data_IF_108561228844
#
_entry.id   IF_108561228844
#
_cell.length_a   1.000
_cell.length_b   1.000
_cell.length_c   1.000
_cell.angle_alpha   90.00
_cell.angle_beta   90.00
_cell.angle_gamma   90.00
#
_symmetry.space_group_name_H-M   'P 1'
#
loop_
_entity.id
_entity.type
_entity.pdbx_description
1 polymer ?
#
# COMPACT_ATOMS: atom_id res chain seq x y z
N UNK A 1 -12.40 -12.57 -4.51
CA UNK A 1 -12.43 -11.34 -4.16
C UNK A 1 -11.31 -11.31 -3.53
N UNK A 2 -10.57 -9.40 -3.46
CA UNK A 2 -9.31 -9.12 -3.33
C UNK A 2 -9.40 -8.30 -2.10
N UNK A 3 -8.35 -8.09 -1.35
CA UNK A 3 -8.39 -6.97 0.17
C UNK A 3 -7.08 -6.27 -0.52
N UNK A 4 -7.25 -4.93 -1.19
CA UNK A 4 -5.90 -4.03 -0.84
C UNK A 4 -5.76 -3.15 -0.15
N UNK A 5 -4.46 -3.30 0.89
CA UNK A 5 -4.19 -2.64 2.00
C UNK A 5 -3.18 -1.14 1.42
N UNK A 6 -3.72 -0.10 2.28
CA UNK A 6 -2.76 0.91 1.95
C UNK A 6 -2.08 1.45 3.40
N UNK A 7 -0.65 1.14 3.51
CA UNK A 7 -0.45 1.12 4.70
C UNK A 7 0.11 2.97 4.71
N UNK A 8 -0.15 3.89 6.35
CA UNK A 8 0.08 4.90 6.56
C UNK A 8 -0.35 5.32 7.99
N UNK A 9 -0.02 6.59 8.69
CA UNK A 9 -0.36 6.78 9.85
C UNK A 9 -1.78 8.05 9.86
N UNK A 10 -2.60 7.64 10.85
CA UNK A 10 -4.18 8.16 10.61
C UNK A 10 -3.62 10.14 10.75
N UNK A 11 -2.76 10.47 11.53
CA UNK A 11 -2.35 12.01 11.48
C UNK A 11 -2.80 12.94 10.63
N UNK A 12 -2.90 13.98 10.68
CA UNK A 12 -3.08 15.04 9.91
C UNK A 12 -1.61 15.36 9.01
N UNK A 13 -0.80 15.46 10.16
CA UNK A 13 0.48 16.23 9.94
C UNK A 13 1.21 14.87 8.80
N UNK A 14 0.92 13.74 8.85
CA UNK A 14 1.33 12.42 8.12
C UNK A 14 0.82 12.17 6.89
N UNK A 15 0.14 13.15 6.11
CA UNK A 15 -0.60 12.64 4.60
C UNK A 15 0.12 12.88 3.21
N UNK A 16 1.29 13.81 3.56
CA UNK A 16 2.25 13.97 2.74
C UNK A 16 3.58 13.32 3.29
N UNK A 17 3.75 12.51 4.08
CA UNK A 17 4.70 11.45 4.42
C UNK A 17 5.19 10.60 3.52
N UNK A 18 6.40 10.43 3.21
CA UNK A 18 6.63 9.19 2.71
C UNK A 18 6.14 7.85 2.64
N UNK A 19 6.39 7.76 4.38
CA UNK A 19 5.50 6.60 5.05
C UNK A 19 4.41 5.80 5.07
N UNK A 20 3.24 7.36 4.16
CA UNK A 20 2.19 7.34 3.78
C UNK A 20 1.83 7.33 2.42
N UNK A 21 2.20 6.78 1.54
CA UNK A 21 2.53 6.70 -0.04
C UNK A 21 1.27 5.55 0.36
N UNK A 22 0.96 4.49 0.68
CA UNK A 22 0.09 3.38 0.84
C UNK A 22 -1.05 4.07 0.87
N UNK A 23 -1.59 4.94 1.54
CA UNK A 23 -2.56 5.82 1.58
C UNK A 23 -2.80 6.35 0.18
N UNK A 24 -1.88 7.27 -0.17
CA UNK A 24 -1.69 7.57 -1.37
C UNK A 24 -2.58 7.31 -2.60
N UNK A 25 -2.33 5.85 -2.57
CA UNK A 25 -1.95 4.88 -3.82
C UNK A 25 -3.57 3.99 -3.70
N UNK A 26 -3.82 4.13 -2.48
CA UNK A 26 -5.19 3.41 -2.18
C UNK A 26 -6.99 4.38 -2.48
N UNK A 27 -6.23 6.02 -2.07
CA UNK A 27 -6.92 7.07 -2.28
C UNK A 27 -7.26 7.22 -3.88
N UNK A 28 -6.25 6.97 -4.46
CA UNK A 28 -6.15 6.90 -6.49
C UNK A 28 -6.72 6.16 -6.74
N UNK A 29 -6.83 4.73 -6.85
CA UNK A 29 -7.05 3.86 -6.63
C UNK A 29 -8.76 4.13 -6.43
N UNK A 30 -9.29 4.10 -5.57
CA UNK A 30 -10.50 4.23 -4.79
C UNK A 30 -11.17 5.62 -6.14
N UNK A 31 -10.86 6.44 -6.47
CA UNK A 31 -11.13 7.82 -7.32
C UNK A 31 -11.34 7.10 -8.45
N UNK A 32 -10.27 6.38 -9.00
CA UNK A 32 -10.22 5.57 -10.52
C UNK A 32 -11.00 5.06 -11.06
N UNK A 33 -11.42 3.82 -9.95
CA UNK A 33 -12.71 3.07 -10.00
C UNK A 33 -13.66 3.27 -9.25
N UNK A 34 -13.89 4.38 -8.75
CA UNK A 34 -15.36 4.55 -8.31
C UNK A 34 -15.78 3.73 -7.12
N UNK A 35 -15.01 3.73 -6.59
CA UNK A 35 -15.55 3.05 -4.97
C UNK A 35 -16.05 3.31 -3.99
N UNK A 36 -16.70 2.43 -3.34
CA UNK A 36 -17.60 3.60 -2.46
C UNK A 36 -17.20 4.43 -2.02
N UNK A 37 -17.99 5.31 -0.79
CA UNK A 37 -17.66 6.03 -0.11
C UNK A 37 -16.69 5.48 1.16
N UNK A 38 -15.45 5.93 1.58
CA UNK A 38 -14.98 5.89 3.02
C UNK A 38 -15.52 5.61 4.43
N UNK A 39 -15.64 4.20 4.91
CA UNK A 39 -16.45 4.12 6.22
C UNK A 39 -16.15 3.89 7.10
N UNK A 40 -15.74 4.31 8.59
CA UNK A 40 -15.13 3.99 9.39
C UNK A 40 -15.57 2.54 9.65
N UNK A 41 -14.58 1.17 9.61
CA UNK A 41 -14.85 0.16 9.67
C UNK A 41 -13.52 -0.78 10.37
N UNK A 42 -13.73 -1.73 10.79
CA UNK A 42 -12.56 -2.25 11.42
C UNK A 42 -11.49 -1.77 11.72
N UNK A 43 -11.46 -0.58 12.24
CA UNK A 43 -10.39 0.48 13.04
C UNK A 43 -9.58 0.88 11.60
N UNK A 44 -10.04 1.36 10.67
CA UNK A 44 -9.56 1.71 9.52
C UNK A 44 -10.73 2.42 8.66
N UNK A 45 -10.39 3.13 7.43
CA UNK A 45 -11.34 3.60 6.42
C UNK A 45 -11.80 2.23 4.93
N UNK A 46 -12.80 2.11 5.41
CA UNK A 46 -13.08 0.63 4.26
C UNK A 46 -13.40 1.22 3.09
N UNK A 47 -13.26 1.05 1.53
CA UNK A 47 -14.31 1.11 0.51
C UNK A 47 -14.45 -0.07 -0.18
N UNK A 48 -15.21 -0.34 -1.13
CA UNK A 48 -15.56 -1.55 -1.75
C UNK A 48 -16.04 -1.39 -2.93
N UNK A 49 -16.07 -1.99 -3.90
CA UNK A 49 -16.38 -1.99 -5.33
C UNK A 49 -15.63 -3.28 -6.78
N UNK A 50 -15.43 -2.76 -7.87
CA UNK A 50 -15.05 -3.51 -8.34
C UNK A 50 -14.22 -3.04 -8.98
N UNK A 51 -13.12 -4.20 -9.73
CA UNK A 51 -11.55 -3.10 -10.38
C UNK A 51 -11.94 -4.43 -11.45
N UNK A 52 -12.50 -4.17 -13.06
CA UNK A 52 -12.60 -5.07 -13.72
C UNK A 52 -13.71 -5.77 -13.14
N UNK A 53 -13.81 -6.59 -13.94
CA UNK A 53 -14.77 -8.40 -12.89
C UNK A 53 -14.56 -8.46 -11.56
N UNK A 54 -13.61 -8.30 -11.07
CA UNK A 54 -13.32 -9.05 -9.63
C UNK A 54 -13.60 -7.67 -8.59
N UNK A 55 -14.41 -8.18 -7.12
CA UNK A 55 -14.79 -7.69 -6.10
C UNK A 55 -13.33 -6.88 -5.65
N UNK A 56 -13.45 -6.10 -4.95
CA UNK A 56 -12.32 -5.33 -3.91
C UNK A 56 -12.80 -4.73 -2.35
N UNK A 57 -11.93 -5.04 -2.17
CA UNK A 57 -12.40 -3.99 -0.52
C UNK A 57 -11.02 -4.05 -0.35
N UNK A 58 -10.95 -2.36 -0.12
CA UNK A 58 -9.87 -1.43 0.16
C UNK A 58 -9.66 -0.94 1.27
N UNK A 59 -8.92 -0.99 2.40
CA UNK A 59 -8.42 -0.39 3.67
C UNK A 59 -7.49 0.39 3.89
N UNK A 60 -7.67 1.62 4.32
CA UNK A 60 -6.54 2.42 4.84
C UNK A 60 -7.00 2.02 6.77
N UNK A 61 -5.88 1.24 7.33
CA UNK A 61 -5.94 1.34 8.40
C UNK A 61 -5.48 2.54 9.14
N UNK A 62 -6.23 2.77 10.30
CA UNK A 62 -6.12 3.96 11.23
C UNK A 62 -5.53 3.47 12.38
N UNK A 63 -4.95 2.54 12.83
CA UNK A 63 -4.46 2.09 13.71
C UNK A 63 -2.90 2.60 14.17
N UNK A 64 -2.49 3.30 13.52
CA UNK A 64 -1.07 3.67 13.78
C UNK A 64 -0.08 2.65 12.88
N UNK A 65 0.92 2.90 12.37
CA UNK A 65 1.91 2.19 11.41
C UNK A 65 1.88 0.79 12.13
N UNK A 66 2.58 0.71 13.04
CA UNK A 66 3.18 -0.37 14.14
C UNK A 66 1.94 -1.62 14.20
N UNK A 67 0.74 -1.27 14.50
CA UNK A 67 -0.69 -1.63 14.57
C UNK A 67 -1.51 -2.13 13.81
N UNK A 68 -0.70 -1.60 12.32
CA UNK A 68 -1.44 -2.10 10.65
C UNK A 68 -2.10 -3.62 11.07
N UNK A 69 -1.80 -4.51 11.36
CA UNK A 69 -1.83 -5.96 10.83
C UNK A 69 -3.26 -6.08 11.94
N UNK A 70 -3.81 -5.73 12.83
CA UNK A 70 -4.77 -5.43 13.85
C UNK A 70 -6.24 -5.12 12.87
N UNK A 71 -6.09 -4.11 12.48
CA UNK A 71 -6.86 -3.34 11.11
C UNK A 71 -7.16 -4.94 10.44
N UNK A 72 -5.88 -5.37 9.54
CA UNK A 72 -6.04 -6.72 8.69
C UNK A 72 -6.55 -7.82 9.02
N UNK A 73 -6.16 -8.32 10.38
CA UNK A 73 -7.02 -9.25 10.83
C UNK A 73 -8.19 -9.49 10.96
N UNK A 74 -9.17 -8.42 12.03
CA UNK A 74 -10.32 -8.06 11.55
C UNK A 74 -10.75 -8.56 10.74
N UNK A 75 -10.73 -7.60 9.32
CA UNK A 75 -11.48 -7.61 8.22
C UNK A 75 -11.17 -8.94 7.57
N UNK A 76 -10.00 -9.46 7.54
CA UNK A 76 -10.05 -10.51 6.82
C UNK A 76 -10.79 -11.98 7.18
N UNK A 77 -10.99 -12.02 8.86
CA UNK A 77 -11.70 -12.95 9.09
C UNK A 77 -13.15 -12.76 9.78
N UNK A 78 -13.43 -11.59 9.21
CA UNK A 78 -15.29 -11.17 8.98
C UNK A 78 -15.52 -11.54 7.62
N UNK A 79 -15.01 -11.05 6.41
CA UNK A 79 -15.26 -11.11 5.42
C UNK A 79 -14.72 -12.72 4.90
N UNK A 80 -13.83 -13.25 5.80
CA UNK A 80 -13.26 -14.61 5.58
C UNK A 80 -12.57 -15.10 4.08
N UNK A 81 -11.61 -13.67 3.85
CA UNK A 81 -10.66 -13.36 2.94
C UNK A 81 -9.50 -14.46 3.20
N UNK A 82 -8.68 -15.21 2.03
CA UNK A 82 -7.54 -15.56 2.62
C UNK A 82 -6.06 -14.70 2.35
N UNK A 83 -5.19 -15.07 3.29
CA UNK A 83 -3.77 -14.06 2.89
C UNK A 83 -3.40 -13.49 1.55
N UNK A 84 -3.56 -15.11 1.46
CA UNK A 84 -3.21 -14.76 -0.31
C UNK A 84 -3.77 -13.85 -1.26
N UNK A 85 -4.95 -13.31 -0.99
CA UNK A 85 -5.79 -12.38 -1.31
C UNK A 85 -5.71 -10.83 -1.21
N UNK A 86 -4.57 -10.82 -0.23
CA UNK A 86 -4.55 -9.77 0.69
C UNK A 86 -3.31 -8.56 -0.22
N UNK A 87 -3.34 -8.03 -1.05
CA UNK A 87 -2.55 -6.74 -1.19
C UNK A 87 -2.08 -5.89 -0.47
N UNK A 88 -0.70 -5.74 -0.56
CA UNK A 88 -0.63 -4.29 0.88
C UNK A 88 0.85 -3.46 -0.23
N UNK A 89 -0.02 -2.00 -0.09
CA UNK A 89 1.08 -0.84 -0.40
C UNK A 89 1.89 -0.41 0.58
N UNK A 90 3.02 -0.21 0.21
CA UNK A 90 3.62 0.59 1.18
C UNK A 90 5.15 1.05 0.55
N UNK A 91 5.89 1.94 1.03
CA UNK A 91 7.10 2.67 1.41
C UNK A 91 7.97 1.65 1.33
N UNK A 92 8.79 1.62 0.61
CA UNK A 92 10.29 1.08 0.26
C UNK A 92 11.58 1.46 0.15
N UNK A 93 12.44 1.56 1.12
CA UNK A 93 13.95 2.41 1.46
C UNK A 93 14.77 1.40 0.32
N UNK A 94 14.49 0.14 -0.23
CA UNK A 94 15.18 -0.45 -1.05
C UNK A 94 15.04 -0.15 -2.12
N UNK A 95 14.14 0.20 -2.57
CA UNK A 95 13.54 0.22 -4.10
C UNK A 95 13.79 1.73 -4.44
N UNK A 96 14.14 2.26 -5.97
CA UNK A 96 14.75 3.68 -5.71
C UNK A 96 13.34 4.03 -6.35
N UNK A 97 13.33 5.98 -5.96
CA UNK A 97 12.58 6.40 -6.03
C UNK A 97 11.52 6.73 -7.09
N UNK A 98 10.50 6.67 -7.64
CA UNK A 98 9.67 6.77 -8.92
C UNK A 98 9.66 5.40 -9.49
N UNK A 99 9.99 4.08 -8.55
CA UNK A 99 9.81 2.05 -9.18
C UNK A 99 9.19 1.56 -8.13
N UNK A 100 8.58 0.97 -8.83
CA UNK A 100 7.74 -0.17 -7.48
C UNK A 100 8.38 -1.37 -8.18
N UNK A 101 8.58 -2.56 -7.11
CA UNK A 101 8.61 -4.01 -7.26
C UNK A 101 7.39 -4.53 -6.19
N UNK A 102 6.70 -5.27 -7.01
CA UNK A 102 5.47 -6.31 -6.34
C UNK A 102 5.79 -7.40 -6.13
N UNK A 103 5.80 -8.53 -5.63
CA UNK A 103 6.40 -9.76 -4.50
C UNK A 103 5.55 -10.20 -3.96
N UNK A 104 4.97 -11.98 -3.69
CA UNK A 104 4.44 -12.59 -3.07
C UNK A 104 5.62 -12.68 -1.72
N UNK A 105 5.33 -12.46 -0.39
CA UNK A 105 5.96 -13.28 1.08
C UNK A 105 6.81 -12.00 1.02
N UNK A 106 7.86 -12.66 1.86
CA UNK A 106 9.75 -11.75 2.26
C UNK A 106 9.58 -11.53 3.35
N UNK A 107 10.61 -10.94 3.75
CA UNK A 107 11.08 -10.53 5.23
C UNK A 107 10.39 -8.51 5.31
N UNK A 108 10.09 -8.40 6.60
CA UNK A 108 9.94 -7.18 6.77
C UNK A 108 10.75 -5.71 6.13
N UNK A 109 11.85 -6.24 6.35
CA UNK A 109 13.23 -5.53 5.52
C UNK A 109 13.28 -3.75 6.98
N UNK A 110 12.76 -4.46 8.32
CA UNK A 110 12.74 -3.52 9.28
C UNK A 110 11.34 -2.28 9.08
N UNK A 111 10.17 -2.56 7.91
CA UNK A 111 9.08 -1.59 7.92
C UNK A 111 7.98 -2.37 9.18
N UNK A 112 7.37 -1.13 9.75
CA UNK A 112 7.08 -1.29 11.14
C UNK A 112 5.16 -2.17 10.88
N UNK A 113 4.97 -1.69 9.79
CA UNK A 113 3.65 -2.06 9.28
C UNK A 113 3.22 -3.68 8.60
N UNK A 114 4.87 -3.79 7.66
CA UNK A 114 4.55 -5.19 7.31
C UNK A 114 4.81 -5.72 8.52
N UNK A 115 5.54 -5.75 9.45
CA UNK A 115 6.16 -6.20 10.83
C UNK A 115 4.95 -6.84 11.33
N UNK A 116 3.86 -5.64 11.32
CA UNK A 116 2.66 -5.73 12.15
C UNK A 116 1.72 -6.80 11.47
N UNK A 117 1.60 -6.34 10.33
CA UNK A 117 0.79 -7.69 9.07
C UNK A 117 1.23 -9.33 9.37
N UNK A 118 2.68 -9.59 9.54
CA UNK A 118 3.07 -10.71 9.50
C UNK A 118 3.02 -11.32 10.87
N UNK A 119 2.99 -10.39 11.73
CA UNK A 119 2.46 -11.21 13.32
C UNK A 119 1.06 -11.18 13.19
N UNK A 120 0.54 -10.77 12.74
CA UNK A 120 -0.99 -11.05 12.50
C UNK A 120 -1.73 -11.85 11.91
N UNK A 121 -1.08 -12.34 10.34
CA UNK A 121 -1.75 -12.60 9.85
C UNK A 121 -0.75 -13.87 8.67
N UNK A 122 0.38 -13.80 9.18
CA UNK A 122 1.26 -14.63 8.59
C UNK A 122 1.78 -13.87 7.20
N UNK A 123 2.90 -14.59 6.66
CA UNK A 123 3.63 -13.68 5.19
C UNK A 123 3.38 -13.80 3.54
N UNK A 124 2.44 -14.42 3.39
CA UNK A 124 1.57 -14.75 2.58
C UNK A 124 0.60 -14.55 1.77
N UNK A 125 1.16 -13.21 1.48
CA UNK A 125 0.35 -12.06 0.99
C UNK A 125 1.31 -11.00 -0.08
N UNK A 126 0.46 -10.67 -1.06
CA UNK A 126 1.65 -9.78 -1.90
C UNK A 126 1.61 -7.98 -1.32
N UNK A 127 2.87 -7.75 -1.65
CA UNK A 127 3.28 -6.55 -0.83
C UNK A 127 3.75 -5.87 -2.58
N UNK A 128 2.95 -4.60 -2.59
CA UNK A 128 3.62 -3.39 -3.64
C UNK A 128 4.45 -2.61 -3.29
N UNK A 129 5.48 -2.64 -3.54
CA UNK A 129 6.85 -1.91 -2.72
C UNK A 129 7.06 -0.62 -3.40
N UNK A 130 6.50 0.67 -3.05
CA UNK A 130 6.68 1.49 -3.76
C UNK A 130 8.32 2.33 -3.07
N UNK A 131 9.25 2.59 -3.91
CA UNK A 131 10.41 3.26 -3.66
C UNK A 131 10.28 4.53 -3.62
N UNK A 132 10.82 5.00 -2.46
CA UNK A 132 11.22 5.96 -1.87
C UNK A 132 12.79 6.30 -1.67
N UNK A 133 13.34 5.60 -2.09
CA UNK A 133 14.96 5.99 -2.14
C UNK A 133 15.34 5.32 -0.60
N UNK A 134 16.55 5.67 -0.52
CA UNK A 134 17.38 6.04 0.82
C UNK A 134 17.36 7.09 1.22
N UNK A 135 18.00 7.36 2.98
CA UNK A 135 18.24 8.35 3.65
C UNK A 135 19.10 8.96 2.72
N UNK A 136 19.65 10.00 2.97
CA UNK A 136 21.44 10.38 2.90
C UNK A 136 22.09 10.46 4.14
N UNK A 137 23.80 9.99 4.69
CA UNK A 137 23.69 9.47 5.49
C UNK A 137 23.74 9.92 6.79
N UNK A 138 23.41 11.32 7.10
CA UNK A 138 23.34 11.09 8.40
C UNK A 138 21.66 11.59 8.65
N UNK A 139 20.89 11.13 8.05
CA UNK A 139 19.54 11.10 8.48
C UNK A 139 19.50 9.67 8.48
N UNK A 140 18.22 9.43 10.22
CA UNK A 140 17.64 8.52 10.23
C UNK A 140 16.97 8.12 9.60
N UNK A 141 16.70 6.28 9.58
CA UNK A 141 15.80 6.02 8.23
C UNK A 141 14.52 6.36 9.36
N UNK A 142 13.96 6.21 10.17
CA UNK A 142 12.88 6.76 11.19
C UNK A 142 12.40 8.07 10.95
N UNK A 143 13.12 9.38 11.12
CA UNK A 143 13.25 10.59 10.42
C UNK A 143 12.29 10.69 8.82
N UNK A 144 13.35 10.09 8.42
CA UNK A 144 13.18 10.35 6.55
C UNK A 144 11.69 9.41 6.53
N UNK A 145 11.18 8.62 6.52
CA UNK A 145 9.75 8.01 6.48
C UNK A 145 8.79 8.99 6.78
N UNK A 146 9.06 9.78 7.61
CA UNK A 146 7.97 10.95 8.64
C UNK A 146 8.32 11.96 7.83
N UNK A 147 9.12 12.13 7.21
CA UNK A 147 9.38 13.74 6.35
C UNK A 147 8.62 13.83 5.12
N UNK A 148 8.12 15.12 4.98
CA UNK A 148 6.87 15.28 3.24
C UNK A 148 8.06 14.44 2.58
N UNK A 149 7.50 14.25 1.24
CA UNK A 149 7.86 14.28 -0.32
C UNK A 149 7.70 15.81 -0.52
N UNK A 150 9.06 16.19 -1.23
CA UNK A 150 9.02 17.48 -2.09
C UNK A 150 7.89 18.00 -3.09
N UNK A 151 7.85 18.65 -3.78
CA UNK A 151 6.87 19.13 -4.82
C UNK A 151 7.15 18.03 -5.65
N UNK A 152 8.34 18.04 -6.49
CA UNK A 152 8.69 17.26 -7.23
C UNK A 152 8.41 15.57 -7.53
N UNK A 153 8.74 15.43 -5.83
CA UNK A 153 8.68 13.95 -5.44
C UNK A 153 7.19 13.56 -5.65
N UNK A 154 5.85 14.97 -5.07
CA UNK A 154 4.74 14.52 -5.30
C UNK A 154 3.90 14.05 -6.91
N UNK A 155 4.96 15.03 -7.62
CA UNK A 155 4.62 14.77 -9.28
C UNK A 155 4.86 13.50 -9.61
N UNK A 156 5.92 12.98 -8.98
CA UNK A 156 6.99 11.64 -9.30
C UNK A 156 5.53 10.52 -8.33
N UNK A 157 5.19 10.59 -7.54
CA UNK A 157 4.13 9.90 -6.29
C UNK A 157 2.59 9.79 -7.24
N UNK A 158 2.52 10.91 -7.59
CA UNK A 158 1.33 11.29 -8.79
C UNK A 158 1.19 10.04 -10.29
N UNK A 159 2.34 10.53 -10.54
CA UNK A 159 2.76 9.45 -11.92
C UNK A 159 2.62 8.03 -11.54
N UNK A 160 3.04 7.06 -10.74
CA UNK A 160 3.39 5.94 -10.52
C UNK A 160 1.93 5.72 -9.82
N UNK A 161 1.23 6.57 -9.03
CA UNK A 161 -0.11 6.35 -9.01
C UNK A 161 -0.86 5.57 -10.01
N UNK A 162 -0.84 6.66 -11.23
CA UNK A 162 -1.25 6.77 -12.32
C UNK A 162 -1.54 5.20 -12.91
N UNK A 163 0.00 5.47 -13.20
CA UNK A 163 0.68 4.18 -13.94
C UNK A 163 0.12 2.15 -13.09
N UNK A 164 0.42 2.86 -11.57
CA UNK A 164 -0.62 1.37 -10.99
C UNK A 164 -2.19 0.88 -11.46
N UNK A 165 -2.58 2.70 -11.52
CA UNK A 165 -4.03 2.16 -11.60
C UNK A 165 -3.96 1.61 -13.31
N UNK A 166 -3.17 2.35 -14.21
CA UNK A 166 -3.67 1.93 -15.52
C UNK A 166 -2.85 0.10 -15.58
N UNK A 167 -2.15 -0.54 -14.77
CA UNK A 167 -1.64 -1.94 -14.89
C UNK A 167 -2.86 -2.76 -14.18
N UNK A 168 -4.12 -1.77 -13.14
CA UNK A 168 -4.16 -2.81 -11.80
C UNK A 168 -4.71 -3.99 -12.45
N UNK A 169 -5.06 -4.02 -13.45
CA UNK A 169 -5.84 -5.45 -13.69
C UNK A 169 -4.57 -6.41 -13.93
N UNK A 170 -3.47 -6.33 -14.13
CA UNK A 170 -1.99 -7.27 -14.13
C UNK A 170 -2.29 -7.88 -13.14
N UNK A 171 -1.80 -6.80 -12.01
CA UNK A 171 -2.10 -7.25 -10.59
C UNK A 171 -3.82 -7.68 -9.69
N UNK A 172 -4.38 -7.61 -10.30
CA UNK A 172 -5.49 -8.12 -10.23
C UNK A 172 -5.74 -10.06 -10.35
N UNK A 173 -4.90 -10.11 -11.29
CA UNK A 173 -4.92 -10.79 -11.72
C UNK A 173 -3.17 -11.90 -10.94
N UNK A 174 -2.86 -11.42 -10.50
CA UNK A 174 -1.70 -11.80 -9.47
C UNK A 174 -0.08 -12.41 -10.17
N UNK A 175 -0.33 -11.26 -11.41
CA UNK A 175 1.07 -11.53 -12.10
C UNK A 175 2.25 -10.23 -11.89
N UNK A 176 2.51 -10.58 -10.64
CA UNK A 176 3.29 -9.52 -9.74
C UNK A 176 4.75 -8.83 -10.87
N UNK A 177 5.79 -10.01 -11.26
CA UNK A 177 6.72 -9.34 -11.84
C UNK A 177 6.25 -8.65 -13.60
N UNK A 178 5.32 -9.23 -13.71
CA UNK A 178 4.74 -8.36 -15.45
C UNK A 178 3.89 -7.25 -14.84
N UNK A 179 3.39 -7.05 -13.37
CA UNK A 179 2.99 -5.89 -13.09
C UNK A 179 4.25 -5.31 -13.00
N UNK A 180 5.25 -5.15 -12.33
CA UNK A 180 6.61 -4.63 -11.77
C UNK A 180 7.21 -4.20 -12.93
N UNK A 181 7.12 -4.83 -13.76
CA UNK A 181 7.93 -4.53 -15.54
C UNK A 181 6.95 -3.30 -16.01
N UNK A 182 5.78 -3.91 -16.17
CA UNK A 182 4.76 -2.90 -16.88
C UNK A 182 4.87 -1.21 -16.24
N UNK A 183 4.59 -1.01 -15.01
CA UNK A 183 4.64 0.03 -14.18
C UNK A 183 5.40 0.77 -14.11
N UNK A 184 7.03 0.29 -14.43
CA UNK A 184 8.25 0.64 -14.44
C UNK A 184 8.34 1.24 -15.85
N UNK A 185 8.33 0.41 -17.25
CA UNK A 185 8.21 1.29 -18.13
C UNK A 185 7.55 2.14 -18.86
N UNK A 186 6.69 2.49 -17.84
CA UNK A 186 5.37 3.76 -18.67
C UNK A 186 6.21 5.24 -18.08
#
# INVERSE_FOLDING_TARGET
MLLFVGLGNPTPDSENNRHNVGFKIIDSINKKFSLSKQKPKFKGLLTTGNVGDQKVYAIKPLTFMNNSGICIRELIEYFKIDAEDVIVFHDDLDVEFGKIKAKFGGSSAGHNGIASIDKFIGKDYSRVRIGIGKPKENVEVSDFVLQNFDEDEMLGIEKISTNINESISILVNKKLDLFSSTVNNK
#
